data_IF_760609146164
#
_entry.id   IF_760609146164
#
_cell.length_a   1.000
_cell.length_b   1.000
_cell.length_c   1.000
_cell.angle_alpha   90.00
_cell.angle_beta   90.00
_cell.angle_gamma   90.00
#
_symmetry.space_group_name_H-M   'P 1'
#
loop_
_entity.id
_entity.type
_entity.pdbx_description
1 polymer ?
#
# COMPACT_ATOMS: atom_id res chain seq x y z
N UNK A 1 -33.01 5.03 33.59
CA UNK A 1 -32.97 3.71 34.42
C UNK A 1 -32.13 3.13 33.35
N UNK A 2 -31.03 1.91 33.78
CA UNK A 2 -30.30 1.42 35.04
C UNK A 2 -28.88 0.86 34.09
N UNK A 3 -27.61 1.65 34.68
CA UNK A 3 -26.71 0.60 35.01
C UNK A 3 -26.04 -0.08 33.50
N UNK A 4 -24.77 -0.14 33.74
CA UNK A 4 -23.48 0.23 34.67
C UNK A 4 -22.10 -0.56 33.71
N UNK A 5 -20.68 -0.15 33.73
CA UNK A 5 -19.86 -0.57 33.82
C UNK A 5 -19.13 -2.45 33.12
N UNK A 6 -18.67 -2.28 31.90
CA UNK A 6 -18.19 -3.73 31.86
C UNK A 6 -16.59 -3.45 31.95
N UNK A 7 -16.25 -3.87 32.98
CA UNK A 7 -15.18 -4.00 33.75
C UNK A 7 -13.67 -4.90 33.47
N UNK A 8 -12.77 -4.45 33.31
CA UNK A 8 -11.48 -5.54 32.57
C UNK A 8 -11.35 -5.85 33.17
N UNK A 9 -11.73 -7.71 33.23
CA UNK A 9 -11.16 -8.40 33.85
C UNK A 9 -10.51 -9.20 32.96
N UNK A 10 -8.88 -9.08 33.28
CA UNK A 10 -8.05 -10.16 32.80
C UNK A 10 -7.80 -11.26 33.29
N UNK A 11 -7.61 -12.41 32.97
CA UNK A 11 -7.47 -13.66 33.66
C UNK A 11 -5.76 -13.55 34.09
N UNK A 12 -5.53 -13.38 35.19
CA UNK A 12 -4.18 -13.42 35.63
C UNK A 12 -3.33 -14.93 35.93
N UNK A 13 -1.68 -15.25 35.91
CA UNK A 13 -1.15 -16.35 36.09
C UNK A 13 -0.87 -17.29 34.31
N UNK A 14 0.02 -16.90 34.15
CA UNK A 14 2.12 -17.23 34.49
C UNK A 14 1.92 -19.16 34.60
N UNK A 15 2.29 -19.79 33.23
CA UNK A 15 3.29 -20.56 32.96
C UNK A 15 3.97 -20.11 31.75
N UNK A 16 4.84 -21.15 31.30
CA UNK A 16 5.67 -20.53 30.04
C UNK A 16 4.94 -21.37 29.04
N UNK A 17 5.21 -20.11 27.58
CA UNK A 17 5.83 -21.07 26.54
C UNK A 17 4.96 -21.35 25.29
N UNK A 18 5.45 -20.41 24.15
CA UNK A 18 4.64 -20.84 23.13
C UNK A 18 3.73 -19.95 22.85
N UNK A 19 3.22 -19.14 21.26
CA UNK A 19 3.97 -20.15 19.79
C UNK A 19 4.26 -19.16 18.88
N UNK A 20 5.32 -19.62 18.21
CA UNK A 20 4.96 -19.55 16.26
C UNK A 20 4.05 -20.47 15.78
N UNK A 21 2.98 -19.20 15.86
CA UNK A 21 1.70 -19.57 14.97
C UNK A 21 1.06 -18.95 14.57
N UNK A 22 1.38 -17.95 13.19
CA UNK A 22 0.64 -17.46 12.15
C UNK A 22 -0.25 -18.73 11.87
N UNK A 23 -1.28 -19.02 12.50
CA UNK A 23 -2.49 -20.23 11.92
C UNK A 23 -3.55 -18.61 12.15
N UNK A 24 -4.29 -19.11 10.58
CA UNK A 24 -5.18 -18.10 10.69
C UNK A 24 -6.25 -19.82 10.84
N UNK A 25 -6.97 -20.04 11.91
CA UNK A 25 -8.27 -20.61 12.08
C UNK A 25 -9.08 -20.04 11.79
N UNK A 26 -9.77 -19.81 10.58
CA UNK A 26 -11.20 -19.25 10.57
C UNK A 26 -11.84 -20.54 9.85
N UNK A 27 -12.35 -21.59 10.42
CA UNK A 27 -14.11 -22.24 10.35
C UNK A 27 -14.87 -21.28 11.09
N UNK A 28 -15.61 -20.41 10.16
CA UNK A 28 -16.89 -20.39 10.65
C UNK A 28 -17.45 -18.90 9.80
N UNK A 29 -18.23 -19.00 9.36
CA UNK A 29 -19.42 -18.10 8.98
C UNK A 29 -19.31 -16.65 8.30
N UNK A 30 -19.20 -16.81 6.44
CA UNK A 30 -19.36 -16.31 5.61
C UNK A 30 -20.75 -15.16 6.14
N UNK A 31 -20.94 -14.61 7.01
CA UNK A 31 -21.86 -13.35 7.12
C UNK A 31 -21.41 -11.82 6.87
N UNK A 32 -21.49 -11.66 5.83
CA UNK A 32 -22.21 -10.50 4.72
C UNK A 32 -21.35 -9.18 5.58
N UNK A 33 -20.61 -8.88 5.37
CA UNK A 33 -19.86 -7.43 5.43
C UNK A 33 -20.31 -6.23 4.06
N UNK A 34 -21.48 -6.03 4.03
CA UNK A 34 -22.32 -5.42 3.72
C UNK A 34 -21.51 -4.04 2.87
N UNK A 35 -20.56 -4.03 3.65
CA UNK A 35 -19.89 -2.69 3.36
C UNK A 35 -18.13 -3.05 3.22
N UNK A 36 -17.54 -4.09 2.28
CA UNK A 36 -16.96 -3.81 1.19
C UNK A 36 -16.82 -2.92 0.21
N UNK A 37 -16.24 -1.50 -0.08
CA UNK A 37 -16.28 -1.03 -1.31
C UNK A 37 -15.47 -1.83 -2.65
N UNK A 38 -16.38 -2.16 -3.54
CA UNK A 38 -16.00 -2.94 -4.85
C UNK A 38 -14.83 -2.09 -5.42
N UNK A 39 -14.01 -3.27 -5.55
CA UNK A 39 -12.91 -2.84 -6.57
C UNK A 39 -12.85 -1.96 -7.90
N UNK A 40 -12.08 -1.08 -7.80
CA UNK A 40 -12.23 0.10 -9.12
C UNK A 40 -12.30 -0.66 -10.57
N UNK A 41 -12.92 -0.84 -10.92
CA UNK A 41 -13.41 -1.31 -12.71
C UNK A 41 -11.80 -2.16 -13.28
N UNK A 42 -11.42 -3.26 -13.54
CA UNK A 42 -10.48 -3.46 -14.40
C UNK A 42 -10.77 -3.04 -15.74
N UNK A 43 -9.71 -1.59 -16.31
CA UNK A 43 -9.77 -1.20 -17.47
C UNK A 43 -10.57 -2.62 -18.63
N UNK A 44 -10.84 -2.56 -19.53
CA UNK A 44 -10.60 -3.30 -21.19
C UNK A 44 -9.25 -3.28 -21.63
N UNK A 45 -8.26 -4.19 -21.48
CA UNK A 45 -7.02 -4.25 -22.19
C UNK A 45 -6.99 -4.25 -23.74
N UNK A 46 -7.11 -3.27 -24.06
CA UNK A 46 -6.52 -3.39 -25.71
C UNK A 46 -4.95 -4.77 -26.13
N UNK A 47 -5.91 -5.61 -27.08
CA UNK A 47 -4.99 -6.67 -27.41
C UNK A 47 -4.41 -6.93 -28.65
N UNK A 48 -3.02 -5.67 -27.99
CA UNK A 48 -2.17 -5.71 -29.34
C UNK A 48 -0.61 -6.55 -28.29
N UNK A 49 -0.86 -7.48 -28.05
CA UNK A 49 0.26 -8.42 -27.41
C UNK A 49 1.52 -8.56 -28.02
N UNK A 50 2.70 -7.73 -27.35
CA UNK A 50 4.04 -7.78 -28.03
C UNK A 50 4.70 -8.53 -26.92
N UNK A 51 5.79 -9.33 -27.63
CA UNK A 51 6.61 -9.98 -26.82
C UNK A 51 7.94 -8.99 -26.27
N UNK A 52 8.02 -8.77 -25.35
CA UNK A 52 9.69 -8.01 -24.67
C UNK A 52 10.22 -9.65 -24.26
N UNK A 53 11.91 -9.47 -24.63
CA UNK A 53 13.15 -10.05 -23.69
C UNK A 53 13.70 -9.02 -22.95
N UNK A 54 13.50 -8.90 -21.83
CA UNK A 54 13.95 -8.60 -20.87
C UNK A 54 14.80 -9.42 -19.63
N UNK A 55 16.43 -9.03 -19.33
CA UNK A 55 17.05 -9.59 -18.37
C UNK A 55 16.87 -9.02 -17.09
N UNK A 56 17.02 -9.63 -16.32
CA UNK A 56 16.90 -9.66 -14.70
C UNK A 56 18.23 -10.47 -13.91
N UNK A 57 18.95 -9.72 -13.67
CA UNK A 57 19.94 -10.09 -12.68
C UNK A 57 20.49 -11.37 -13.76
N UNK A 58 21.37 -11.78 -14.54
CA UNK A 58 21.23 -12.07 -15.71
C UNK A 58 20.66 -13.23 -16.34
N UNK A 59 19.74 -13.25 -15.92
CA UNK A 59 18.61 -14.28 -16.74
C UNK A 59 17.54 -13.35 -17.64
N UNK A 60 17.31 -14.07 -18.70
CA UNK A 60 16.71 -13.54 -19.84
C UNK A 60 14.42 -14.00 -19.86
N UNK A 61 14.34 -13.17 -19.32
CA UNK A 61 12.71 -13.36 -19.37
C UNK A 61 11.90 -13.06 -20.49
N UNK A 62 11.05 -13.56 -21.23
CA UNK A 62 10.13 -13.31 -21.89
C UNK A 62 8.59 -12.67 -20.90
N UNK A 63 8.07 -12.00 -21.35
CA UNK A 63 6.56 -11.23 -21.00
C UNK A 63 6.16 -10.45 -21.96
N UNK A 64 4.92 -10.52 -21.81
CA UNK A 64 3.84 -10.01 -22.90
C UNK A 64 3.57 -8.81 -21.90
N UNK A 65 3.65 -7.57 -23.28
CA UNK A 65 3.33 -6.61 -22.81
C UNK A 65 2.77 -5.81 -23.77
N UNK A 66 1.61 -4.70 -23.81
CA UNK A 66 1.20 -3.66 -24.51
C UNK A 66 2.12 -2.73 -25.62
N UNK A 67 2.30 -2.08 -26.46
CA UNK A 67 3.62 -0.82 -26.53
C UNK A 67 3.06 -0.03 -26.30
N UNK A 68 2.16 0.23 -25.45
CA UNK A 68 1.74 1.81 -24.27
C UNK A 68 2.86 1.37 -23.31
N UNK A 69 2.54 0.54 -22.95
CA UNK A 69 3.32 -0.19 -21.66
C UNK A 69 4.55 -0.44 -21.48
N UNK A 70 5.11 -0.44 -22.53
CA UNK A 70 6.64 -1.00 -22.88
C UNK A 70 7.79 -0.24 -22.09
N UNK A 71 7.90 1.37 -22.17
CA UNK A 71 8.44 1.90 -21.67
C UNK A 71 8.42 1.79 -19.53
N UNK A 72 7.39 1.58 -19.63
CA UNK A 72 6.73 1.69 -17.72
C UNK A 72 7.33 0.26 -17.15
N UNK A 73 7.33 -0.78 -18.14
CA UNK A 73 7.57 -2.16 -17.70
C UNK A 73 9.21 -2.28 -17.41
N UNK A 74 10.12 -1.58 -18.59
CA UNK A 74 11.55 -1.21 -18.88
C UNK A 74 11.77 -0.34 -17.80
N UNK A 75 10.88 0.56 -17.15
CA UNK A 75 11.22 1.01 -15.55
C UNK A 75 10.72 0.57 -14.49
N UNK A 76 10.08 -0.39 -14.50
CA UNK A 76 9.59 -1.82 -13.68
C UNK A 76 10.64 -2.74 -13.55
N UNK A 77 11.31 -3.07 -14.62
CA UNK A 77 11.99 -4.48 -14.15
C UNK A 77 13.72 -3.37 -13.95
N UNK A 78 14.05 -2.30 -14.30
CA UNK A 78 15.08 -1.98 -13.98
C UNK A 78 15.06 -1.66 -12.51
N UNK A 79 14.33 -1.05 -11.65
CA UNK A 79 13.81 -0.65 -10.55
C UNK A 79 13.19 -2.26 -9.87
N UNK A 80 13.07 -3.62 -10.01
CA UNK A 80 13.73 -4.68 -9.72
C UNK A 80 14.79 -5.24 -9.26
N UNK A 81 15.53 -5.24 -10.39
CA UNK A 81 16.92 -5.83 -10.89
C UNK A 81 17.91 -4.88 -9.76
N UNK A 82 17.73 -3.56 -9.27
CA UNK A 82 18.21 -2.63 -8.79
C UNK A 82 18.16 -3.24 -7.28
N UNK A 83 16.46 -3.64 -6.77
CA UNK A 83 16.20 -3.62 -5.30
C UNK A 83 16.63 -5.62 -5.44
N UNK A 84 16.57 -6.50 -6.46
CA UNK A 84 17.32 -7.73 -6.43
C UNK A 84 19.34 -7.73 -6.04
N UNK A 85 19.79 -6.62 -6.59
CA UNK A 85 20.94 -6.45 -6.23
C UNK A 85 21.52 -5.66 -5.12
N UNK A 86 20.46 -4.75 -4.67
CA UNK A 86 20.69 -4.55 -3.13
C UNK A 86 20.97 -5.92 -1.87
N UNK A 87 19.57 -6.43 -2.11
CA UNK A 87 19.54 -7.81 -1.46
C UNK A 87 20.27 -8.82 -1.46
N UNK A 88 21.16 -9.05 -2.58
CA UNK A 88 22.40 -9.44 -3.25
C UNK A 88 23.30 -9.26 -2.30
N UNK A 89 23.61 -7.84 -2.28
CA UNK A 89 24.65 -7.30 -1.40
C UNK A 89 25.00 -7.00 -0.08
N UNK A 90 23.68 -7.25 0.76
CA UNK A 90 23.48 -7.30 1.93
C UNK A 90 23.63 -8.92 2.60
N UNK A 91 24.01 -9.79 1.47
CA UNK A 91 24.61 -11.11 1.95
C UNK A 91 23.31 -12.18 3.29
N UNK A 92 22.44 -11.48 3.13
CA UNK A 92 21.59 -12.44 4.05
C UNK A 92 21.08 -13.35 3.39
N UNK A 93 21.00 -13.53 2.35
CA UNK A 93 20.14 -14.38 1.66
C UNK A 93 20.47 -14.87 0.36
N UNK A 94 21.11 -16.28 0.67
CA UNK A 94 21.96 -17.13 -0.42
C UNK A 94 20.69 -17.75 -1.60
N UNK A 95 20.96 -17.33 -2.85
CA UNK A 95 19.95 -18.32 -3.52
C UNK A 95 18.93 -17.29 -4.17
N UNK A 96 19.20 -17.23 -6.13
CA UNK A 96 18.66 -16.15 -6.98
C UNK A 96 17.18 -15.65 -6.63
N UNK A 97 16.46 -17.31 -6.72
CA UNK A 97 15.15 -17.24 -6.34
C UNK A 97 14.61 -16.71 -5.04
N UNK A 98 15.21 -16.69 -4.23
CA UNK A 98 14.91 -16.32 -2.53
C UNK A 98 14.82 -14.97 -2.51
N UNK A 99 16.14 -14.30 -3.07
CA UNK A 99 16.34 -12.79 -3.77
C UNK A 99 15.58 -12.21 -4.23
N UNK A 100 14.96 -12.88 -5.31
CA UNK A 100 13.59 -12.42 -6.21
C UNK A 100 12.32 -12.35 -5.37
N UNK A 101 11.98 -13.53 -4.54
CA UNK A 101 10.98 -13.54 -3.79
C UNK A 101 11.03 -12.53 -2.86
N UNK A 102 12.25 -11.93 -1.93
CA UNK A 102 12.25 -11.32 -0.93
C UNK A 102 12.24 -9.42 -1.89
N UNK A 103 13.17 -9.31 -3.01
CA UNK A 103 12.85 -8.32 -3.75
C UNK A 103 11.01 -7.68 -3.90
N UNK A 104 9.83 -8.82 -4.45
CA UNK A 104 8.84 -9.07 -4.99
C UNK A 104 7.87 -8.42 -3.74
N UNK A 105 8.46 -8.98 -2.60
CA UNK A 105 7.33 -8.79 -1.63
C UNK A 105 7.86 -7.44 -0.83
N UNK A 106 9.12 -6.68 -1.09
CA UNK A 106 9.49 -5.62 -0.57
C UNK A 106 9.12 -4.29 -1.46
N UNK A 107 8.89 -4.37 -2.93
CA UNK A 107 7.97 -3.71 -3.72
C UNK A 107 6.69 -3.60 -2.90
N UNK A 108 5.92 -4.85 -3.28
CA UNK A 108 4.63 -5.06 -3.09
C UNK A 108 4.17 -4.26 -1.31
N UNK A 109 5.03 -4.67 -0.76
CA UNK A 109 5.17 -3.90 0.19
C UNK A 109 5.28 -1.92 0.53
N UNK A 110 6.47 -1.68 -0.12
CA UNK A 110 6.18 -0.50 -0.95
C UNK A 110 4.48 0.37 -1.22
N UNK A 111 4.41 -0.49 -2.23
CA UNK A 111 3.15 0.09 -3.21
C UNK A 111 1.96 -0.17 -2.20
N UNK A 112 1.91 -1.38 -1.17
CA UNK A 112 0.74 -1.35 -0.30
C UNK A 112 0.86 -0.19 1.01
N UNK A 113 1.83 0.56 1.06
CA UNK A 113 1.96 1.51 2.14
C UNK A 113 1.92 2.70 1.50
N UNK A 114 2.37 3.06 0.38
CA UNK A 114 1.95 4.04 -0.81
C UNK A 114 0.52 4.07 -0.63
N UNK A 115 -0.38 3.08 -1.16
CA UNK A 115 -1.72 3.34 -0.91
C UNK A 115 -2.84 3.22 -0.02
N UNK A 116 -1.95 2.66 0.92
CA UNK A 116 -2.90 2.56 2.69
C UNK A 116 -3.17 4.16 3.35
N UNK A 117 -2.08 5.12 2.45
CA UNK A 117 -2.02 6.25 3.14
C UNK A 117 -1.40 6.42 4.54
N UNK A 118 -0.91 5.66 4.82
CA UNK A 118 -0.13 5.20 6.30
C UNK A 118 1.04 6.02 5.64
N UNK A 119 1.48 7.41 6.34
CA UNK A 119 2.79 7.83 6.24
C UNK A 119 3.49 6.71 7.02
N UNK A 120 4.66 6.46 6.14
CA UNK A 120 6.04 6.40 6.98
C UNK A 120 6.21 7.71 7.44
N UNK A 121 5.67 7.62 8.86
CA UNK A 121 6.59 9.01 9.53
C UNK A 121 7.80 9.78 9.35
N UNK A 122 6.52 10.47 8.54
CA UNK A 122 6.84 11.99 8.29
C UNK A 122 6.37 12.48 6.41
N UNK A 123 5.21 12.09 6.31
CA UNK A 123 4.50 12.17 5.14
C UNK A 123 3.77 13.72 5.07
N UNK A 124 4.03 14.48 4.40
CA UNK A 124 3.63 16.12 4.33
C UNK A 124 1.91 15.81 4.70
N UNK A 125 1.90 16.77 6.12
CA UNK A 125 0.49 16.68 6.52
C UNK A 125 -0.38 17.58 4.99
N UNK A 126 -0.84 16.25 4.78
CA UNK A 126 -2.24 16.34 3.85
C UNK A 126 -3.58 17.62 4.71
N UNK A 127 -3.54 16.55 5.59
CA UNK A 127 -4.18 17.36 6.32
C UNK A 127 -4.44 18.81 7.07
N UNK A 128 -3.00 19.05 7.47
CA UNK A 128 -2.79 20.73 7.86
C UNK A 128 -2.33 21.55 6.31
N UNK A 129 -2.10 20.74 5.45
CA UNK A 129 -2.18 21.67 4.12
C UNK A 129 -3.93 22.26 3.93
N UNK A 130 -4.38 21.14 3.74
CA UNK A 130 -6.07 20.86 3.75
C UNK A 130 -6.35 21.88 4.84
N UNK A 131 -6.24 21.91 6.09
CA UNK A 131 -6.50 23.24 7.27
C UNK A 131 -5.78 24.55 6.85
N UNK A 132 -5.02 24.74 6.67
CA UNK A 132 -4.72 25.98 5.99
C UNK A 132 -5.12 26.79 4.66
N UNK A 133 -5.59 25.79 3.74
CA UNK A 133 -6.12 25.87 2.59
C UNK A 133 -7.47 26.44 3.13
N UNK A 134 -8.10 25.59 4.38
CA UNK A 134 -10.13 26.17 4.23
C UNK A 134 -9.40 27.10 5.60
N UNK A 135 -8.88 27.62 5.73
CA UNK A 135 -8.27 29.00 6.98
C UNK A 135 -8.35 29.81 6.12
N UNK A 136 -7.69 29.44 4.56
CA UNK A 136 -7.60 31.09 3.93
C UNK A 136 -8.70 30.81 3.23
N UNK A 137 -9.45 30.05 2.53
CA UNK A 137 -11.04 30.02 2.16
C UNK A 137 -12.24 31.23 2.92
N UNK A 138 -12.26 30.83 4.26
CA UNK A 138 -12.91 31.65 4.94
C UNK A 138 -12.39 32.76 5.69
N UNK A 139 -11.21 33.11 5.27
CA UNK A 139 -10.81 34.67 5.55
C UNK A 139 -11.08 35.40 4.16
N UNK A 140 -11.36 34.60 2.90
CA UNK A 140 -11.30 35.02 1.79
C UNK A 140 -13.30 35.13 1.57
N UNK A 141 -13.74 34.62 1.57
CA UNK A 141 -15.11 34.97 2.22
C UNK A 141 -15.66 35.60 3.13
N UNK A 142 -15.23 35.64 4.67
CA UNK A 142 -15.30 36.64 5.25
C UNK A 142 -15.08 38.44 4.35
N UNK A 143 -14.12 38.41 4.13
CA UNK A 143 -13.74 40.19 3.56
C UNK A 143 -14.50 39.74 2.33
N UNK A 144 -14.69 39.06 1.53
CA UNK A 144 -16.19 39.43 0.53
C UNK A 144 -17.36 39.95 0.95
N UNK A 145 -17.50 38.75 2.15
CA UNK A 145 -19.08 39.48 2.88
C UNK A 145 -18.90 40.29 3.65
N UNK A 146 -18.13 41.09 3.87
CA UNK A 146 -17.53 42.78 4.65
C UNK A 146 -17.91 43.52 3.09
N UNK A 147 -17.75 43.42 2.35
CA UNK A 147 -17.47 44.30 0.94
C UNK A 147 -18.97 44.27 0.39
N UNK A 148 -19.60 43.03 0.36
CA UNK A 148 -21.12 43.56 0.23
C UNK A 148 -21.92 44.13 1.21
N UNK A 149 -21.61 44.31 2.32
CA UNK A 149 -22.87 45.14 3.32
C UNK A 149 -22.58 46.66 3.03
N UNK A 150 -21.60 46.69 2.35
CA UNK A 150 -21.08 48.26 2.01
C UNK A 150 -21.56 49.21 0.92
N UNK A 151 -21.92 48.40 -0.11
CA UNK A 151 -22.35 48.70 -1.11
C UNK A 151 -24.60 48.53 -1.05
#
# INVERSE_FOLDING_TARGET
MNRSSASWCAPRSSTGRSPRAWRPRLRASIRSCSSCPSPPTRLPVDDRSLTLDVSILGREYRVACKESEREELLQAVQFLDHRMREIRDSGKVAGTERIAVMAALNIAHEVLRARSGKPATGGFDSAAIQRRISAMQTAIDRAMAEQEKLF
#
